data_IF_774715741191
#
_entry.id   IF_774715741191
#
_cell.length_a   1.000
_cell.length_b   1.000
_cell.length_c   1.000
_cell.angle_alpha   90.00
_cell.angle_beta   90.00
_cell.angle_gamma   90.00
#
_symmetry.space_group_name_H-M   'P 1'
#
loop_
_entity.id
_entity.type
_entity.pdbx_description
1 polymer ?
#
# COMPACT_ATOMS: atom_id res chain seq x y z
N UNK A 1 56.19 -7.94 -19.65
CA UNK A 1 55.12 -7.43 -20.23
C UNK A 1 54.39 -8.56 -18.97
N UNK A 2 53.11 -7.43 -18.05
CA UNK A 2 52.56 -8.20 -17.17
C UNK A 2 51.28 -8.35 -17.43
N UNK A 3 51.09 -9.86 -17.55
CA UNK A 3 49.15 -9.72 -17.63
C UNK A 3 48.70 -9.59 -16.30
N UNK A 4 47.76 -8.78 -16.51
CA UNK A 4 46.86 -8.51 -15.59
C UNK A 4 45.42 -9.78 -14.98
N UNK A 5 45.17 -10.73 -14.59
CA UNK A 5 44.10 -11.30 -14.33
C UNK A 5 42.94 -10.82 -13.65
N UNK A 6 41.97 -10.85 -14.49
CA UNK A 6 40.72 -10.08 -14.03
C UNK A 6 39.90 -11.14 -13.81
N UNK A 7 39.90 -11.12 -12.48
CA UNK A 7 38.92 -12.17 -11.72
C UNK A 7 37.68 -11.86 -12.00
N UNK A 8 36.77 -12.02 -12.48
CA UNK A 8 35.30 -11.47 -12.26
C UNK A 8 34.63 -12.44 -11.32
N UNK A 9 34.40 -11.45 -10.16
CA UNK A 9 33.22 -11.59 -9.22
C UNK A 9 32.11 -11.64 -9.03
N UNK A 10 31.20 -12.85 -10.24
CA UNK A 10 30.13 -13.14 -10.35
C UNK A 10 29.69 -13.07 -8.86
N UNK A 11 29.24 -11.90 -8.02
CA UNK A 11 28.37 -11.82 -7.19
C UNK A 11 26.94 -12.43 -7.18
N UNK A 12 26.27 -13.72 -6.32
CA UNK A 12 25.08 -14.10 -6.18
C UNK A 12 23.87 -12.94 -6.36
N UNK A 13 23.01 -13.43 -7.20
CA UNK A 13 22.26 -12.22 -7.50
C UNK A 13 21.11 -12.64 -6.30
N UNK A 14 20.82 -10.93 -5.44
CA UNK A 14 20.45 -11.33 -4.18
C UNK A 14 18.94 -12.03 -4.46
N UNK A 15 18.61 -12.80 -3.26
CA UNK A 15 17.95 -13.43 -3.23
C UNK A 15 16.52 -12.64 -3.09
N UNK A 16 15.07 -12.35 -4.31
CA UNK A 16 14.34 -11.63 -4.03
C UNK A 16 13.30 -12.31 -3.04
N UNK A 17 13.60 -11.63 -2.01
CA UNK A 17 12.60 -12.05 -0.86
C UNK A 17 11.51 -11.73 -1.63
N UNK A 18 9.97 -12.26 -1.13
CA UNK A 18 9.02 -12.02 -1.88
C UNK A 18 8.77 -10.75 -1.48
N UNK A 19 7.65 -9.74 -2.44
CA UNK A 19 7.13 -8.60 -2.10
C UNK A 19 5.97 -8.73 -1.63
N UNK A 20 5.47 -8.55 0.09
CA UNK A 20 4.87 -8.52 1.36
C UNK A 20 3.13 -8.06 0.53
N UNK A 21 2.63 -8.86 0.83
CA UNK A 21 0.95 -8.55 0.47
C UNK A 21 0.68 -7.17 0.66
N UNK A 22 0.10 -6.22 0.17
CA UNK A 22 -0.27 -5.16 1.22
C UNK A 22 -1.73 -5.42 1.30
N UNK A 23 -2.20 -5.58 2.23
CA UNK A 23 -3.72 -5.89 2.79
C UNK A 23 -4.11 -4.02 2.84
N UNK A 24 -5.28 -3.41 2.54
CA UNK A 24 -5.60 -2.26 2.88
C UNK A 24 -7.15 -2.47 3.30
N UNK A 25 -7.66 -1.99 3.96
CA UNK A 25 -8.91 -1.38 4.74
C UNK A 25 -9.21 0.19 4.79
N UNK A 26 -10.68 0.51 4.47
CA UNK A 26 -11.18 1.75 4.81
C UNK A 26 -12.82 1.67 5.00
N UNK A 27 -12.83 2.20 6.38
CA UNK A 27 -13.98 2.84 6.61
C UNK A 27 -14.64 3.82 7.02
N UNK A 28 -16.04 4.47 6.95
CA UNK A 28 -16.29 5.13 7.84
C UNK A 28 -17.22 5.14 8.25
N UNK A 29 -17.48 6.17 9.49
CA UNK A 29 -19.21 6.52 10.26
C UNK A 29 -20.06 7.66 10.03
N UNK A 30 -20.85 7.42 10.19
CA UNK A 30 -21.87 8.27 10.42
C UNK A 30 -21.76 9.19 8.47
N UNK A 31 -21.47 8.28 7.34
CA UNK A 31 -21.62 8.45 5.87
C UNK A 31 -22.64 9.30 6.07
N UNK A 32 -23.17 10.30 4.47
CA UNK A 32 -24.12 11.02 4.59
C UNK A 32 -24.48 12.77 4.97
N UNK A 33 -23.94 12.42 6.32
CA UNK A 33 -24.36 13.26 7.30
C UNK A 33 -22.97 14.57 7.53
N UNK A 34 -22.69 15.07 8.08
CA UNK A 34 -22.09 16.73 8.86
C UNK A 34 -21.07 15.98 10.04
N UNK A 35 -21.15 14.69 10.24
CA UNK A 35 -20.62 13.97 11.33
C UNK A 35 -19.50 12.87 10.82
N UNK A 36 -19.73 12.80 9.39
CA UNK A 36 -19.11 11.65 8.95
C UNK A 36 -17.50 11.84 9.26
N UNK A 37 -16.96 10.77 9.63
CA UNK A 37 -16.02 10.79 9.62
C UNK A 37 -15.08 9.15 8.51
N UNK A 38 -14.02 9.04 8.34
CA UNK A 38 -13.37 8.01 7.50
C UNK A 38 -11.97 7.99 7.92
N UNK A 39 -11.44 6.55 8.26
CA UNK A 39 -10.06 6.19 8.43
C UNK A 39 -9.86 5.02 7.16
N UNK A 40 -8.49 5.04 7.11
CA UNK A 40 -7.96 3.74 6.60
C UNK A 40 -6.68 3.14 7.14
N UNK A 41 -6.43 2.12 6.60
CA UNK A 41 -5.23 1.13 7.78
C UNK A 41 -4.46 0.43 6.33
N UNK A 42 -3.79 0.44 6.12
CA UNK A 42 -2.76 -0.76 5.39
C UNK A 42 -1.73 -1.64 6.15
N UNK A 43 -1.57 -2.75 5.55
CA UNK A 43 -0.42 -3.79 6.48
C UNK A 43 0.39 -4.37 5.08
N UNK A 44 1.93 -4.08 5.52
CA UNK A 44 2.89 -4.40 4.38
C UNK A 44 4.09 -5.01 5.30
N UNK A 45 4.03 -6.23 5.00
CA UNK A 45 4.55 -7.22 5.76
C UNK A 45 5.11 -6.51 7.25
N UNK A 46 6.09 -6.38 7.71
CA UNK A 46 6.38 -5.21 9.53
C UNK A 46 5.37 -4.41 9.41
N UNK A 47 5.18 -3.55 8.58
CA UNK A 47 4.41 -2.07 8.51
C UNK A 47 3.68 -2.10 8.31
N UNK A 48 2.81 -1.59 9.57
CA UNK A 48 0.89 -0.86 9.50
C UNK A 48 1.28 0.59 9.34
N UNK A 49 0.12 1.08 8.18
CA UNK A 49 0.16 2.30 8.53
C UNK A 49 -1.50 2.98 8.60
N UNK A 50 -1.83 3.71 9.22
CA UNK A 50 -3.07 4.25 9.22
C UNK A 50 -3.66 5.68 8.70
N UNK A 51 -4.43 6.16 8.82
CA UNK A 51 -4.46 7.53 8.31
C UNK A 51 -6.41 7.82 8.35
N UNK A 52 -6.63 9.38 8.73
CA UNK A 52 -7.82 9.88 8.33
C UNK A 52 -8.30 10.58 7.00
N UNK A 53 -9.12 10.74 6.55
CA UNK A 53 -10.03 10.52 5.11
C UNK A 53 -10.36 12.60 5.64
N UNK A 54 -9.59 13.44 4.77
CA UNK A 54 -9.64 14.83 5.31
C UNK A 54 -10.28 15.34 4.05
N UNK A 55 -11.56 15.19 3.83
CA UNK A 55 -12.48 16.08 2.54
C UNK A 55 -13.15 16.79 3.31
N UNK A 56 -14.60 17.46 2.48
CA UNK A 56 -15.79 17.89 2.22
C UNK A 56 -16.44 16.64 2.84
N UNK A 57 -17.18 16.59 3.58
CA UNK A 57 -18.12 15.61 5.09
C UNK A 57 -19.08 14.61 4.04
N UNK A 58 -19.46 14.94 3.00
CA UNK A 58 -20.61 14.49 1.87
C UNK A 58 -19.27 13.62 0.89
N UNK A 59 -18.42 13.62 0.69
CA UNK A 59 -16.98 13.42 0.15
C UNK A 59 -16.92 11.88 0.52
N UNK A 60 -17.16 12.15 2.15
CA UNK A 60 -16.20 10.86 2.94
C UNK A 60 -17.71 9.76 2.95
N UNK A 61 -16.80 8.98 1.72
CA UNK A 61 -17.05 7.35 1.37
C UNK A 61 -16.96 6.14 2.28
N UNK A 62 -17.14 5.03 2.18
CA UNK A 62 -16.50 3.87 2.53
C UNK A 62 -15.32 3.99 1.48
N UNK A 63 -15.89 3.73 0.15
CA UNK A 63 -15.22 3.66 -1.15
C UNK A 63 -13.98 4.01 -1.29
N UNK A 64 -14.06 5.56 -0.82
CA UNK A 64 -12.79 6.77 -0.82
C UNK A 64 -12.05 6.38 0.73
N UNK A 65 -12.48 5.51 1.90
CA UNK A 65 -11.59 5.37 2.79
C UNK A 65 -10.42 3.73 2.20
N UNK A 66 -11.62 3.45 0.98
CA UNK A 66 -10.90 1.77 0.35
C UNK A 66 -9.61 2.25 -0.04
N UNK A 67 -9.94 3.21 -1.35
CA UNK A 67 -8.90 4.07 -2.16
C UNK A 67 -7.88 4.12 -1.37
N UNK A 68 -8.06 4.94 -0.24
CA UNK A 68 -6.68 6.27 0.45
C UNK A 68 -5.36 4.50 1.10
N UNK A 69 -7.06 3.41 1.32
CA UNK A 69 -5.95 2.29 1.61
C UNK A 69 -5.02 1.93 0.77
N UNK A 70 -5.42 1.80 -0.60
CA UNK A 70 -4.85 1.05 -1.45
C UNK A 70 -3.77 2.07 -1.83
N UNK A 71 -4.12 3.27 -2.18
CA UNK A 71 -2.88 4.24 -2.77
C UNK A 71 -1.79 3.97 -1.32
N UNK A 72 -1.82 4.01 -0.27
CA UNK A 72 -0.83 3.83 0.39
C UNK A 72 -0.36 2.48 0.32
N UNK A 73 -1.15 1.18 0.29
CA UNK A 73 -0.57 0.09 -0.33
C UNK A 73 0.65 0.05 -1.42
N UNK A 74 0.11 0.59 -2.28
CA UNK A 74 0.90 1.03 -4.04
C UNK A 74 2.21 1.81 -3.35
N UNK A 75 2.01 2.99 -2.73
CA UNK A 75 3.00 3.82 -1.96
C UNK A 75 4.06 2.80 -1.60
N UNK A 76 3.50 2.30 -0.55
CA UNK A 76 4.79 0.78 0.49
C UNK A 76 5.62 0.01 -0.55
N UNK A 77 4.74 -0.23 -1.31
CA UNK A 77 5.03 -1.59 -2.15
C UNK A 77 6.04 -1.47 -3.24
N UNK A 78 5.67 0.63 -3.52
CA UNK A 78 6.59 0.79 -4.70
C UNK A 78 6.32 0.53 -6.47
N UNK A 79 4.77 0.55 -6.31
CA UNK A 79 3.86 0.29 -7.38
C UNK A 79 3.88 -1.33 -7.69
N UNK A 80 4.66 -2.08 -6.63
CA UNK A 80 5.03 -3.34 -7.14
C UNK A 80 3.92 -4.54 -6.61
N UNK A 81 3.81 -5.68 -6.79
CA UNK A 81 3.53 -6.79 -6.24
C UNK A 81 1.79 -6.53 -6.02
N UNK A 82 0.89 -7.43 -5.13
CA UNK A 82 -0.64 -7.55 -5.31
C UNK A 82 -0.84 -6.87 -3.99
N UNK A 83 -1.98 -6.42 -4.14
CA UNK A 83 -2.66 -5.45 -3.25
C UNK A 83 -4.16 -6.72 -2.94
N UNK A 84 -4.33 -6.19 -1.68
CA UNK A 84 -5.77 -6.85 -1.24
C UNK A 84 -6.85 -6.10 -0.59
N UNK A 85 -7.83 -5.90 -1.13
CA UNK A 85 -8.91 -5.44 -0.45
C UNK A 85 -10.55 -6.23 -0.41
N UNK A 86 -11.54 -5.32 0.62
CA UNK A 86 -12.58 -6.82 0.51
C UNK A 86 -13.64 -5.57 -0.17
N UNK A 87 -13.46 -4.00 -0.44
CA UNK A 87 -14.05 -3.75 -1.25
C UNK A 87 -14.14 -3.91 -2.66
N UNK A 88 -14.98 -4.76 -3.19
CA UNK A 88 -15.48 -4.47 -5.05
C UNK A 88 -15.71 -3.15 -5.97
N UNK A 89 -16.02 -2.15 -5.71
CA UNK A 89 -16.15 -0.88 -5.61
C UNK A 89 -14.91 0.02 -6.19
N UNK A 90 -13.67 -0.65 -5.38
CA UNK A 90 -12.04 -0.38 -6.08
C UNK A 90 -11.87 -1.24 -6.56
N UNK A 91 -12.11 -2.58 -6.65
CA UNK A 91 -11.21 -3.11 -7.67
C UNK A 91 -12.16 -3.49 -9.24
#
# INVERSE_FOLDING_TARGET
>A
MWAQLTTSLTAPAPLLEPIPTAAGDGSVIGAGSMRASGAWAVVHGSVSVTGNVKCYWADITSTRCECHALIAGLHLSGDSGVQVCDNKAVI
#
